data_IF_594013344268
#
_entry.id   IF_594013344268
#
_cell.length_a   1.000
_cell.length_b   1.000
_cell.length_c   1.000
_cell.angle_alpha   90.00
_cell.angle_beta   90.00
_cell.angle_gamma   90.00
#
_symmetry.space_group_name_H-M   'P 1'
#
loop_
_entity.id
_entity.type
_entity.pdbx_description
1 polymer ?
#
# COMPACT_ATOMS: atom_id res chain seq x y z
N UNK A 1 -29.21 -9.47 6.15
CA UNK A 1 -29.46 -9.34 4.80
C UNK A 1 -27.82 -9.13 4.07
N UNK A 2 -27.93 -9.80 2.78
CA UNK A 2 -26.72 -9.89 2.13
C UNK A 2 -25.99 -8.86 1.49
N UNK A 3 -24.55 -8.05 1.89
CA UNK A 3 -24.19 -6.84 1.28
C UNK A 3 -24.27 -6.89 -0.29
N UNK A 4 -24.61 -5.85 -1.04
CA UNK A 4 -23.64 -6.04 -2.30
C UNK A 4 -22.71 -5.87 -2.59
N UNK A 5 -22.26 -6.68 -3.08
CA UNK A 5 -20.83 -7.07 -3.68
C UNK A 5 -20.34 -6.20 -5.27
N UNK A 6 -19.51 -5.87 -5.76
CA UNK A 6 -19.50 -4.86 -6.92
C UNK A 6 -17.88 -4.92 -7.07
N UNK A 7 -17.54 -5.24 -8.37
CA UNK A 7 -16.66 -4.65 -9.43
C UNK A 7 -16.36 -4.06 -10.21
N UNK A 8 -15.69 -2.59 -9.56
CA UNK A 8 -16.05 -1.37 -10.45
C UNK A 8 -14.48 -1.24 -10.95
N UNK A 9 -14.75 -0.84 -12.40
CA UNK A 9 -13.43 -0.60 -13.62
C UNK A 9 -13.65 0.79 -12.72
N UNK A 10 -11.77 1.00 -13.12
CA UNK A 10 -11.33 2.57 -12.55
C UNK A 10 -12.38 3.64 -12.52
N UNK A 11 -12.67 3.81 -14.08
CA UNK A 11 -13.87 5.17 -14.35
C UNK A 11 -15.16 5.19 -13.51
N UNK A 12 -15.44 3.78 -13.25
CA UNK A 12 -16.55 3.94 -12.08
C UNK A 12 -16.78 3.93 -10.56
N UNK A 13 -15.25 4.06 -10.26
CA UNK A 13 -15.35 4.23 -8.81
C UNK A 13 -15.62 5.75 -8.38
N UNK A 14 -15.95 6.00 -7.76
CA UNK A 14 -16.85 7.19 -7.01
C UNK A 14 -14.98 7.24 -5.99
N UNK A 15 -14.37 8.23 -6.66
CA UNK A 15 -13.03 8.54 -5.96
C UNK A 15 -13.11 9.70 -4.65
N UNK A 16 -14.33 10.20 -4.67
CA UNK A 16 -14.87 11.20 -3.21
C UNK A 16 -15.34 10.39 -2.40
N UNK A 17 -15.86 9.08 -2.33
CA UNK A 17 -16.64 8.07 -1.34
C UNK A 17 -15.36 6.69 -0.85
N UNK A 18 -14.58 6.92 -2.15
CA UNK A 18 -13.35 5.87 -2.21
C UNK A 18 -12.32 6.77 -0.82
N UNK A 19 -12.00 7.78 -0.93
CA UNK A 19 -10.82 8.55 -0.30
C UNK A 19 -11.73 8.95 1.37
N UNK A 20 -12.76 9.22 0.88
CA UNK A 20 -13.64 9.33 2.73
C UNK A 20 -13.59 8.29 3.60
N UNK A 21 -14.09 6.92 2.99
CA UNK A 21 -13.64 5.67 3.66
C UNK A 21 -12.33 5.55 3.99
N UNK A 22 -11.23 5.67 2.93
CA UNK A 22 -9.93 5.67 3.75
C UNK A 22 -9.74 6.79 5.12
N UNK A 23 -10.02 7.73 4.81
CA UNK A 23 -10.07 8.80 5.80
C UNK A 23 -10.74 8.14 7.43
N UNK A 24 -11.90 8.01 6.97
CA UNK A 24 -12.57 7.42 8.18
C UNK A 24 -12.62 5.73 8.94
N UNK A 25 -11.27 4.92 8.09
CA UNK A 25 -11.14 3.90 8.32
C UNK A 25 -9.92 3.73 9.37
N UNK A 26 -9.90 3.04 10.47
CA UNK A 26 -8.46 2.62 11.37
C UNK A 26 -7.51 1.55 10.25
N UNK A 27 -8.36 1.15 9.61
CA UNK A 27 -7.10 0.24 8.65
C UNK A 27 -6.86 0.82 7.37
N UNK A 28 -7.20 2.43 6.88
CA UNK A 28 -6.49 2.81 5.67
C UNK A 28 -5.41 3.46 5.66
N UNK A 29 -4.47 3.26 5.04
CA UNK A 29 -3.37 3.56 4.65
C UNK A 29 -2.56 4.35 3.87
N UNK A 30 -1.86 5.20 3.83
CA UNK A 30 -1.95 6.35 2.52
C UNK A 30 -1.43 5.63 1.04
N UNK A 31 -1.07 4.25 0.81
CA UNK A 31 -1.25 3.71 -0.31
C UNK A 31 -2.39 3.48 -0.93
N UNK A 32 -3.52 3.81 0.04
CA UNK A 32 -4.88 3.04 -0.42
C UNK A 32 -5.52 4.64 -0.99
N UNK A 33 -5.35 6.10 -0.55
CA UNK A 33 -5.83 7.02 -1.23
C UNK A 33 -5.70 7.13 -3.01
N UNK A 34 -6.49 7.41 -3.41
CA UNK A 34 -6.82 7.45 -4.88
C UNK A 34 -6.26 8.12 -5.54
N UNK A 35 -5.65 9.13 -4.99
CA UNK A 35 -4.54 10.63 -5.88
C UNK A 35 -3.58 9.35 -5.74
N UNK A 36 -3.08 8.37 -4.11
CA UNK A 36 -1.74 7.43 -4.53
C UNK A 36 -1.47 6.89 -5.11
N UNK A 37 -2.72 5.68 -5.36
CA UNK A 37 -3.13 4.56 -6.57
C UNK A 37 -2.93 5.43 -8.28
N UNK A 38 -3.40 6.41 -8.21
CA UNK A 38 -3.34 7.12 -9.17
C UNK A 38 -1.91 7.00 -10.03
N UNK A 39 -1.15 7.58 -9.09
CA UNK A 39 0.38 7.67 -9.14
C UNK A 39 1.23 6.65 -9.57
N UNK A 40 0.60 5.47 -8.84
CA UNK A 40 1.69 4.44 -8.93
C UNK A 40 0.94 3.21 -9.87
N UNK A 41 -0.04 2.98 -9.91
CA UNK A 41 -0.51 2.35 -10.96
C UNK A 41 -1.68 2.20 -11.38
N UNK A 42 -2.72 1.45 -12.68
CA UNK A 42 -4.08 1.22 -12.79
C UNK A 42 -4.26 0.48 -11.83
N UNK A 43 -5.75 0.62 -11.37
CA UNK A 43 -6.38 0.07 -10.25
C UNK A 43 -8.19 0.15 -10.83
N UNK A 44 -8.25 -1.05 -10.52
CA UNK A 44 -10.00 -1.26 -9.78
C UNK A 44 -10.03 -1.52 -8.97
N UNK A 45 -11.39 -1.49 -8.32
CA UNK A 45 -11.87 -1.83 -6.99
C UNK A 45 -13.21 -2.75 -6.88
N UNK A 46 -13.15 -3.18 -5.77
CA UNK A 46 -14.40 -4.63 -5.27
C UNK A 46 -15.23 -3.48 -3.99
N UNK A 47 -16.25 -3.29 -4.26
CA UNK A 47 -16.93 -2.73 -3.40
C UNK A 47 -18.02 -2.88 -2.30
N UNK A 48 -18.37 -3.30 -1.28
CA UNK A 48 -18.90 -3.45 -0.81
C UNK A 48 -20.30 -2.49 0.24
N UNK A 49 -21.04 -3.08 -0.36
CA UNK A 49 -22.60 -2.15 0.82
C UNK A 49 -22.70 -0.28 0.97
N UNK A 50 -22.18 -0.21 -0.48
CA UNK A 50 -22.06 1.18 -0.81
C UNK A 50 -20.94 1.74 0.20
N UNK A 51 -19.47 1.31 -0.62
CA UNK A 51 -18.66 1.91 -0.05
C UNK A 51 -18.20 1.62 1.45
N UNK A 52 -18.91 0.83 2.57
CA UNK A 52 -18.68 0.49 3.90
C UNK A 52 -17.31 -0.72 4.03
N UNK A 53 -17.21 -1.27 2.91
CA UNK A 53 -15.83 -1.71 2.98
C UNK A 53 -15.76 -1.92 1.49
N UNK A 54 -14.43 -1.68 0.97
CA UNK A 54 -13.77 -1.64 -0.43
C UNK A 54 -12.50 -2.66 -0.41
N UNK A 55 -12.47 -2.82 -1.27
CA UNK A 55 -10.33 -3.69 -1.34
C UNK A 55 -10.14 -2.85 -3.03
N UNK A 56 -8.46 -2.28 -3.11
CA UNK A 56 -8.18 -2.06 -4.57
C UNK A 56 -7.36 -3.23 -4.87
N UNK A 57 -7.76 -2.97 -6.15
CA UNK A 57 -7.06 -3.91 -7.11
C UNK A 57 -6.25 -3.80 -7.91
N UNK A 58 -4.53 -4.11 -7.71
CA UNK A 58 -3.70 -3.57 -8.55
C UNK A 58 -3.45 -4.31 -9.88
N UNK A 59 -4.28 -3.15 -11.34
CA UNK A 59 -4.37 -4.30 -12.19
C UNK A 59 -3.17 -3.70 -13.60
N UNK A 60 -2.57 -4.96 -13.87
CA UNK A 60 -1.72 -5.35 -14.91
C UNK A 60 -2.30 -5.79 -16.21
N UNK A 61 -2.14 -5.25 -17.60
CA UNK A 61 -2.40 -5.59 -18.95
C UNK A 61 -1.77 -5.71 -19.52
N UNK A 62 -1.10 -7.36 -19.85
CA UNK A 62 -0.25 -7.29 -20.79
C UNK A 62 -0.79 -8.66 -21.88
N UNK A 63 -0.48 -8.67 -23.29
CA UNK A 63 -0.76 -8.90 -24.43
C UNK A 63 -2.13 -9.27 -24.24
N UNK A 64 -3.18 -8.88 -23.53
CA UNK A 64 -4.62 -9.08 -23.35
C UNK A 64 -4.86 -9.69 -22.04
N UNK A 65 -3.89 -10.05 -21.07
CA UNK A 65 -3.67 -11.02 -19.91
C UNK A 65 -4.27 -9.70 -18.75
N UNK A 66 -5.48 -9.92 -18.02
CA UNK A 66 -4.88 -9.63 -16.98
C UNK A 66 -4.87 -10.15 -15.96
N UNK A 67 -3.60 -9.07 -15.27
CA UNK A 67 -3.50 -9.91 -14.29
C UNK A 67 -3.20 -8.41 -12.73
N UNK A 68 -3.28 -9.30 -11.54
CA UNK A 68 -3.50 -8.52 -10.34
C UNK A 68 -1.67 -8.52 -9.88
N UNK A 69 -0.81 -7.67 -9.80
CA UNK A 69 0.31 -7.63 -9.82
C UNK A 69 0.91 -6.51 -8.68
N UNK A 70 1.18 -6.64 -7.81
CA UNK A 70 2.11 -5.71 -6.66
C UNK A 70 3.02 -4.82 -7.13
N UNK A 71 2.41 -3.43 -7.17
CA UNK A 71 3.23 -2.36 -7.82
C UNK A 71 4.44 -2.08 -6.87
N UNK A 72 5.16 -1.44 -6.97
CA UNK A 72 6.43 -0.71 -6.18
C UNK A 72 5.58 0.60 -5.30
N UNK A 73 5.97 0.64 -4.60
CA UNK A 73 6.06 1.40 -3.43
C UNK A 73 4.24 1.63 -2.72
N UNK A 74 3.65 0.43 -3.53
CA UNK A 74 2.03 -0.03 -2.67
C UNK A 74 2.61 -1.16 -1.70
N UNK A 75 2.19 -1.21 -0.75
CA UNK A 75 2.78 -2.63 0.33
C UNK A 75 2.13 -3.53 0.14
N UNK A 76 0.80 -3.20 -0.03
CA UNK A 76 -0.50 -4.60 -0.34
C UNK A 76 -1.79 -4.28 -0.48
N UNK A 77 -2.44 -4.80 -1.20
CA UNK A 77 -4.21 -4.45 -1.26
C UNK A 77 -4.94 -5.37 0.05
N UNK A 78 -5.76 -4.42 0.37
CA UNK A 78 -6.18 -5.01 1.98
C UNK A 78 -8.03 -4.11 1.46
N UNK A 79 -8.29 -5.22 2.43
CA UNK A 79 -9.74 -4.75 2.63
C UNK A 79 -9.40 -3.22 3.44
N UNK A 80 -10.43 -2.12 3.04
CA UNK A 80 -10.47 -0.92 3.81
C UNK A 80 -12.02 -0.69 4.19
N UNK A 81 -12.11 0.00 5.93
CA UNK A 81 -13.69 -0.54 6.52
C UNK A 81 -13.26 -1.36 7.43
N UNK A 82 -14.93 -1.97 7.24
CA UNK A 82 -15.27 -3.28 8.16
C UNK A 82 -14.37 -4.28 7.09
N UNK A 83 -14.39 -5.22 8.46
CA UNK A 83 -14.08 -6.45 8.17
C UNK A 83 -15.50 -7.30 7.22
N UNK A 84 -14.51 -7.83 6.01
CA UNK A 84 -15.72 -8.78 5.19
C UNK A 84 -16.26 -10.16 6.47
N UNK A 85 -17.62 -10.50 6.11
CA UNK A 85 -17.77 -11.57 6.52
C UNK A 85 -17.18 -12.77 6.04
N UNK A 86 -16.97 -13.75 6.50
CA UNK A 86 -16.61 -15.37 5.85
C UNK A 86 -17.52 -15.62 4.43
N UNK A 87 -18.52 -15.43 4.61
CA UNK A 87 -19.33 -15.30 2.89
C UNK A 87 -18.72 -14.75 1.76
N UNK A 88 -18.98 -13.04 2.75
CA UNK A 88 -18.49 -11.20 1.54
C UNK A 88 -17.17 -12.01 0.90
N UNK A 89 -16.53 -12.66 2.15
CA UNK A 89 -14.66 -13.14 1.30
C UNK A 89 -14.85 -14.36 0.92
N UNK A 90 -15.81 -15.36 0.63
CA UNK A 90 -15.31 -16.21 0.07
C UNK A 90 -16.21 -15.60 -1.56
N UNK A 91 -17.11 -15.26 -1.68
CA UNK A 91 -17.59 -14.40 -2.95
C UNK A 91 -16.70 -13.07 -3.21
N UNK A 92 -15.87 -12.17 -2.70
CA UNK A 92 -14.52 -11.78 -3.37
C UNK A 92 -13.40 -12.50 -3.69
N UNK A 93 -13.45 -13.53 -3.01
CA UNK A 93 -11.84 -14.30 -3.73
C UNK A 93 -12.45 -15.14 -5.05
N UNK A 94 -13.58 -15.47 -5.01
CA UNK A 94 -14.17 -16.33 -6.22
C UNK A 94 -14.47 -15.18 -7.14
N UNK A 95 -14.75 -13.60 -6.89
CA UNK A 95 -14.92 -12.79 -7.94
C UNK A 95 -13.44 -12.36 -8.57
N UNK A 96 -12.53 -12.24 -7.96
CA UNK A 96 -11.15 -11.74 -8.14
C UNK A 96 -10.62 -13.31 -8.86
N UNK A 97 -11.03 -14.66 -8.22
CA UNK A 97 -9.99 -15.43 -9.83
C UNK A 97 -10.95 -15.99 -10.89
N UNK A 98 -12.31 -15.40 -10.73
CA UNK A 98 -12.63 -15.00 -12.35
C UNK A 98 -12.39 -14.41 -13.07
N UNK A 99 -11.47 -13.08 -12.54
CA UNK A 99 -11.39 -12.30 -13.48
C UNK A 99 -9.83 -11.89 -13.74
N UNK A 100 -8.87 -12.49 -12.97
CA UNK A 100 -7.78 -12.64 -13.66
C UNK A 100 -7.04 -13.70 -13.59
N UNK A 101 -6.35 -14.20 -14.67
CA UNK A 101 -5.63 -15.30 -14.84
C UNK A 101 -3.93 -15.21 -14.25
N UNK A 102 -3.66 -14.18 -13.48
CA UNK A 102 -2.74 -14.07 -13.20
C UNK A 102 -2.39 -13.62 -11.95
N UNK A 103 -2.72 -13.73 -10.74
CA UNK A 103 -2.15 -13.09 -9.35
C UNK A 103 -1.27 -13.15 -8.48
N UNK A 104 -0.22 -11.93 -7.79
CA UNK A 104 0.46 -12.03 -7.77
C UNK A 104 0.70 -10.44 -6.42
N UNK A 105 -0.18 -10.46 -5.47
CA UNK A 105 0.03 -9.80 -4.55
C UNK A 105 0.20 -9.78 -3.11
N UNK A 106 0.45 -8.55 -2.31
CA UNK A 106 0.46 -8.67 -0.88
C UNK A 106 -0.99 -8.02 -0.56
N UNK A 107 -1.68 -9.38 0.84
CA UNK A 107 -3.15 -8.83 0.62
C UNK A 107 -3.02 -8.91 2.64
N UNK A 108 -4.04 -8.67 3.39
CA UNK A 108 -4.59 -9.16 4.67
C UNK A 108 -5.31 -9.94 4.76
N UNK A 109 -5.38 -11.13 3.46
CA UNK A 109 -6.83 -12.14 4.12
C UNK A 109 -6.06 -13.37 3.26
N UNK A 110 -6.10 -14.72 3.22
CA UNK A 110 -6.22 -15.15 2.20
C UNK A 110 -7.00 -15.74 1.05
N UNK A 111 -6.21 -15.49 0.02
CA UNK A 111 -7.13 -15.39 -1.08
C UNK A 111 -7.20 -17.06 -1.93
N UNK A 112 -6.19 -18.04 -1.49
CA UNK A 112 -6.29 -19.35 -1.66
C UNK A 112 -5.25 -20.01 -0.39
N UNK A 113 -4.87 -21.50 -0.86
CA UNK A 113 -4.79 -22.17 0.07
C UNK A 113 -2.99 -22.14 0.34
N UNK A 114 -2.58 -21.67 -1.15
CA UNK A 114 -1.35 -21.61 -1.16
C UNK A 114 -0.56 -20.76 -1.00
N UNK A 115 -1.14 -19.71 -0.76
CA UNK A 115 -0.95 -18.12 0.25
C UNK A 115 0.07 -18.37 1.15
N UNK A 116 1.04 -17.71 1.13
CA UNK A 116 2.43 -17.62 1.84
C UNK A 116 2.05 -16.60 2.78
N UNK A 117 2.28 -16.91 4.15
CA UNK A 117 2.52 -15.65 4.97
C UNK A 117 3.15 -15.11 5.42
N UNK A 118 3.17 -14.06 5.41
CA UNK A 118 4.11 -12.83 6.19
C UNK A 118 4.31 -11.79 7.27
N UNK A 119 4.98 -11.98 8.11
CA UNK A 119 5.13 -10.81 8.81
C UNK A 119 4.78 -9.41 8.27
N UNK A 120 3.98 -8.75 8.93
CA UNK A 120 4.21 -7.30 8.70
C UNK A 120 4.37 -6.59 10.18
N UNK A 121 5.32 -6.16 10.16
CA UNK A 121 5.54 -5.22 11.32
C UNK A 121 4.84 -3.90 11.68
N UNK A 122 4.05 -3.99 12.69
CA UNK A 122 3.79 -2.46 12.96
C UNK A 122 4.22 -1.97 13.94
N UNK A 123 4.76 -0.42 13.85
CA UNK A 123 4.97 0.52 15.38
C UNK A 123 4.14 1.32 15.61
N UNK A 124 3.27 1.21 16.46
CA UNK A 124 2.85 1.91 17.04
C UNK A 124 3.09 3.37 17.47
N UNK A 125 3.15 4.47 16.57
CA UNK A 125 3.81 5.85 16.88
C UNK A 125 2.73 6.50 18.18
N UNK A 126 3.89 7.04 19.02
CA UNK A 126 3.25 7.44 20.52
C UNK A 126 4.14 9.13 20.46
N UNK A 127 4.25 9.04 21.80
CA UNK A 127 5.70 10.16 21.99
C UNK A 127 6.81 9.87 22.11
N UNK A 128 7.65 10.59 21.83
CA UNK A 128 9.11 10.57 21.70
C UNK A 128 9.27 9.93 23.21
N UNK A 129 9.10 10.53 24.20
CA UNK A 129 9.61 9.65 25.40
C UNK A 129 9.49 8.27 25.51
N UNK A 130 7.93 7.86 25.47
CA UNK A 130 7.69 6.75 25.53
C UNK A 130 7.97 5.73 24.14
N UNK A 131 8.54 6.42 23.50
CA UNK A 131 9.08 5.52 21.97
C UNK A 131 10.45 5.09 22.66
N UNK A 132 11.42 6.13 23.16
CA UNK A 132 12.80 5.56 23.54
C UNK A 132 13.17 4.70 24.98
N UNK A 133 11.55 4.82 25.22
CA UNK A 133 11.99 3.98 26.79
C UNK A 133 11.53 2.46 26.28
N UNK A 134 11.07 2.67 24.92
CA UNK A 134 10.90 1.30 24.44
C UNK A 134 11.15 0.58 23.45
N UNK A 135 12.77 1.35 23.58
CA UNK A 135 14.28 0.97 22.66
C UNK A 135 15.36 0.21 23.19
N UNK A 136 15.32 -1.25 22.31
CA UNK A 136 16.51 -1.71 23.18
C UNK A 136 17.66 -0.97 23.44
N UNK A 137 18.78 -1.55 24.25
CA UNK A 137 20.05 -1.03 24.11
C UNK A 137 20.67 -1.22 23.23
N UNK A 138 20.94 -2.19 22.15
CA UNK A 138 21.55 -1.77 20.40
C UNK A 138 20.90 -0.39 20.26
N UNK A 139 19.42 -0.39 19.75
CA UNK A 139 18.93 0.76 19.54
C UNK A 139 19.49 1.93 19.83
N UNK A 140 19.34 1.91 20.69
CA UNK A 140 19.81 3.43 22.15
C UNK A 140 21.48 4.09 21.52
N UNK A 141 21.92 2.67 21.87
CA UNK A 141 23.45 3.29 21.35
C UNK A 141 23.62 3.71 19.78
N UNK A 142 22.80 2.96 19.19
CA UNK A 142 23.25 3.34 17.24
C UNK A 142 22.52 4.71 17.31
N UNK A 143 21.26 5.34 18.04
CA UNK A 143 21.14 6.43 17.77
C UNK A 143 21.76 7.32 18.18
N UNK A 144 22.90 7.19 19.69
CA UNK A 144 23.56 8.03 19.81
C UNK A 144 24.57 8.10 19.31
N UNK A 145 25.40 7.10 18.73
CA UNK A 145 26.51 7.19 18.07
C UNK A 145 26.37 7.99 16.45
N UNK A 146 24.62 8.03 15.55
CA UNK A 146 23.82 8.60 14.81
C UNK A 146 23.90 9.73 15.15
N UNK A 147 23.49 10.42 16.23
CA UNK A 147 23.60 12.29 16.30
C UNK A 147 24.61 12.95 16.39
N UNK A 148 25.72 11.98 16.54
CA UNK A 148 27.40 12.19 16.58
C UNK A 148 27.80 12.37 15.99
N UNK A 149 27.10 11.82 14.23
CA UNK A 149 28.00 11.74 13.11
C UNK A 149 27.30 12.12 12.03
N UNK A 150 25.75 12.21 12.53
CA UNK A 150 25.05 12.84 11.53
C UNK A 150 24.27 13.77 12.00
N UNK A 151 23.76 14.75 11.17
CA UNK A 151 22.66 15.38 10.80
C UNK A 151 21.25 15.28 10.50
N UNK A 152 20.23 15.83 10.73
CA UNK A 152 19.10 15.13 10.42
C UNK A 152 18.63 16.63 9.48
N UNK A 153 18.08 16.86 8.15
CA UNK A 153 18.00 17.72 7.58
C UNK A 153 16.34 17.65 7.70
N UNK A 154 15.12 18.23 7.88
CA UNK A 154 13.93 18.14 7.30
C UNK A 154 13.49 18.94 5.76
N UNK A 155 14.95 19.46 5.70
CA UNK A 155 14.72 20.27 4.15
C UNK A 155 13.65 19.20 3.38
N UNK A 156 12.64 19.77 2.67
CA UNK A 156 11.90 18.27 1.40
C UNK A 156 12.73 18.24 -0.13
N UNK A 157 13.63 18.28 -0.26
CA UNK A 157 14.24 17.66 -1.14
C UNK A 157 14.53 16.67 -1.63
N UNK A 158 13.01 16.40 -2.16
CA UNK A 158 13.13 14.78 -2.51
C UNK A 158 14.40 13.95 -3.39
N UNK A 159 14.55 15.08 -4.28
CA UNK A 159 15.61 15.04 -5.46
C UNK A 159 16.87 14.76 -5.08
N UNK A 160 17.58 15.35 -3.76
CA UNK A 160 18.69 15.06 -2.81
C UNK A 160 18.40 13.33 -2.44
N UNK A 161 17.15 13.26 -1.43
CA UNK A 161 17.17 11.72 -0.78
C UNK A 161 16.86 10.88 -1.79
N UNK A 162 16.68 11.14 -3.07
CA UNK A 162 16.36 10.12 -4.18
C UNK A 162 17.55 9.74 -4.66
N UNK A 163 18.66 10.71 -4.57
CA UNK A 163 19.99 10.49 -4.92
C UNK A 163 21.18 9.58 -4.34
N UNK A 164 20.66 9.92 -2.39
CA UNK A 164 21.09 9.77 -1.29
C UNK A 164 21.01 8.12 -1.14
N UNK A 165 19.27 7.47 -1.70
CA UNK A 165 18.70 6.51 -1.51
C UNK A 165 19.66 5.80 -2.26
N UNK A 166 19.76 6.20 -4.08
CA UNK A 166 20.52 5.10 -5.15
C UNK A 166 21.72 5.13 -4.32
N UNK A 167 22.64 6.19 -3.93
CA UNK A 167 23.81 6.04 -3.62
C UNK A 167 24.17 5.04 -2.56
N UNK A 168 23.36 4.57 -1.71
CA UNK A 168 23.26 3.48 -0.48
C UNK A 168 22.84 2.27 -0.47
N UNK A 169 21.79 2.13 -1.58
CA UNK A 169 21.01 1.56 -1.95
C UNK A 169 20.53 0.79 -3.40
N UNK A 170 21.24 1.55 -4.18
CA UNK A 170 20.65 1.21 -5.35
C UNK A 170 21.11 -0.11 -5.91
N UNK A 171 22.28 -0.81 -5.40
CA UNK A 171 22.51 -2.39 -6.20
C UNK A 171 21.75 -3.48 -5.49
N UNK A 172 21.40 -3.17 -4.22
CA UNK A 172 19.97 -3.84 -3.77
C UNK A 172 18.66 -3.75 -4.30
N UNK A 173 17.98 -2.79 -4.92
CA UNK A 173 16.86 -1.94 -5.39
C UNK A 173 17.12 -2.60 -6.99
N UNK A 174 17.90 -3.54 -7.54
CA UNK A 174 17.68 -3.10 -9.11
C UNK A 174 16.62 -3.11 -9.70
N UNK A 175 15.21 -3.94 -8.74
CA UNK A 175 13.92 -3.99 -9.47
C UNK A 175 13.43 -2.97 -9.80
N UNK A 176 13.73 -1.71 -9.39
CA UNK A 176 13.69 0.03 -8.58
C UNK A 176 14.42 0.20 -10.54
N UNK A 177 13.41 1.11 -11.31
CA UNK A 177 14.00 1.53 -12.42
C UNK A 177 14.06 2.99 -12.07
N UNK A 178 14.57 4.00 -13.32
CA UNK A 178 14.03 5.92 -12.83
C UNK A 178 12.98 5.94 -13.17
N UNK A 179 12.20 5.62 -13.60
CA UNK A 179 10.89 5.47 -14.36
C UNK A 179 9.67 5.15 -12.71
N UNK A 180 10.00 4.54 -11.46
CA UNK A 180 9.62 4.55 -10.23
C UNK A 180 9.62 5.47 -9.61
N UNK A 181 11.24 5.92 -9.53
CA UNK A 181 11.71 7.08 -8.71
C UNK A 181 10.74 8.92 -9.31
N UNK A 182 10.29 8.49 -10.21
CA UNK A 182 10.39 10.30 -10.75
C UNK A 182 8.91 10.02 -10.21
N UNK A 183 8.31 8.74 -10.25
CA UNK A 183 6.73 9.00 -9.72
C UNK A 183 6.41 9.74 -8.33
N UNK A 184 8.03 9.09 -7.26
CA UNK A 184 8.02 9.70 -6.18
C UNK A 184 8.24 10.97 -6.33
N UNK A 185 9.02 11.36 -6.84
CA UNK A 185 9.17 13.24 -6.93
C UNK A 185 8.05 13.27 -7.48
N UNK A 186 7.34 13.25 -8.48
CA UNK A 186 6.29 14.11 -9.16
C UNK A 186 5.32 13.94 -7.85
N UNK A 187 5.01 13.23 -7.11
CA UNK A 187 3.72 13.10 -6.14
C UNK A 187 4.23 13.85 -4.82
N UNK A 188 5.44 14.56 -4.58
CA UNK A 188 5.74 15.67 -4.00
C UNK A 188 5.26 17.45 -4.01
N UNK A 189 5.31 17.10 -5.85
CA UNK A 189 4.90 18.52 -6.48
C UNK A 189 3.71 18.57 -6.54
N UNK A 190 2.85 17.81 -6.76
CA UNK A 190 1.14 18.01 -6.75
C UNK A 190 0.32 17.84 -5.41
N UNK A 191 0.78 17.91 -4.04
CA UNK A 191 0.88 18.13 -3.02
C UNK A 191 1.02 19.21 -2.31
#
# INVERSE_FOLDING_TARGET
MTNKIEYLSHDKINLVKWDDLINSSKNGKVFNYSWYLNQFCTWDAIIIGDYKTAIQLTVSRKWGIKALLQPNFIQQCNWIGKTPGTRDLEQIKMLILSKFSFIQFNTNFNLTSSAKERDNLILEITDADTLEKNFNKSLRKNIKKAKISHSVNLDMDIAKTIKLYKSAHGDKVKHLKEEDYNLIENLTYDN
#
